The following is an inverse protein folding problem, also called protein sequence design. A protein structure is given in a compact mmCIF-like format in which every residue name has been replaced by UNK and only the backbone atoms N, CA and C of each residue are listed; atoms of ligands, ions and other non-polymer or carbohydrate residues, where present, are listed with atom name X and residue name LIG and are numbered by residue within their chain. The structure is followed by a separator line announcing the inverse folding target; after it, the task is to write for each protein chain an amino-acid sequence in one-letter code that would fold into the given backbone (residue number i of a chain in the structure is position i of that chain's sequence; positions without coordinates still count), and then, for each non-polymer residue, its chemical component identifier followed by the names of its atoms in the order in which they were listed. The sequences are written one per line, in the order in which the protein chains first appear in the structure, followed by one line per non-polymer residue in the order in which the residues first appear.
data_IF_571283513732
#
_entry.id   IF_571283513732
#
_cell.length_a   1.000
_cell.length_b   1.000
_cell.length_c   1.000
_cell.angle_alpha   90.00
_cell.angle_beta   90.00
_cell.angle_gamma   90.00
#
_symmetry.space_group_name_H-M   'P 1'
#
loop_
_entity.id
_entity.type
_entity.pdbx_description
1 polymer ?
#
# COMPACT_ATOMS: atom_id res chain seq x y z
N UNK A 1 -2.14 -38.45 -11.60
CA UNK A 1 -1.84 -38.43 -10.76
C UNK A 1 -3.01 -37.87 -9.61
N UNK A 2 -3.13 -38.31 -8.20
CA UNK A 2 -4.38 -38.05 -7.27
C UNK A 2 -4.80 -37.13 -7.34
N UNK A 3 -3.75 -36.01 -7.24
CA UNK A 3 -4.05 -34.74 -6.88
C UNK A 3 -4.73 -33.76 -7.98
N UNK A 4 -4.27 -33.91 -9.55
CA UNK A 4 -5.15 -33.49 -10.89
C UNK A 4 -6.20 -33.96 -10.83
N UNK A 5 -6.59 -35.31 -10.51
CA UNK A 5 -7.53 -35.87 -9.92
C UNK A 5 -9.28 -35.36 -9.31
N UNK A 6 -8.18 -35.08 -8.18
CA UNK A 6 -9.49 -34.44 -7.35
C UNK A 6 -9.62 -32.98 -8.07
N UNK A 7 -8.78 -31.92 -8.35
CA UNK A 7 -9.62 -30.57 -9.11
C UNK A 7 -10.21 -30.79 -10.29
N UNK A 8 -10.03 -32.58 -10.87
CA UNK A 8 -10.71 -32.26 -12.05
C UNK A 8 -12.39 -32.34 -11.61
N UNK A 9 -12.44 -33.60 -10.42
CA UNK A 9 -13.87 -33.65 -9.95
C UNK A 9 -14.18 -32.63 -9.14
N UNK A 10 -13.84 -31.68 -9.07
CA UNK A 10 -14.22 -30.39 -8.39
C UNK A 10 -15.07 -29.31 -9.60
N UNK A 11 -14.07 -29.39 -10.98
CA UNK A 11 -14.65 -29.07 -12.10
C UNK A 11 -16.00 -29.55 -12.25
N UNK A 12 -15.75 -30.51 -12.59
CA UNK A 12 -16.83 -31.67 -12.76
C UNK A 12 -18.40 -31.09 -12.15
N UNK A 13 -18.32 -31.35 -11.14
CA UNK A 13 -19.39 -30.97 -10.07
C UNK A 13 -20.04 -29.91 -9.86
N UNK A 14 -18.73 -28.74 -10.44
CA UNK A 14 -19.31 -27.35 -10.21
C UNK A 14 -19.88 -26.86 -11.61
N UNK A 15 -19.54 -27.61 -13.12
CA UNK A 15 -20.28 -27.39 -14.28
C UNK A 15 -21.70 -28.46 -14.01
N UNK A 16 -22.09 -29.39 -13.45
CA UNK A 16 -23.22 -29.98 -13.28
C UNK A 16 -24.44 -28.89 -12.60
N UNK A 17 -23.64 -28.50 -11.58
CA UNK A 17 -24.17 -27.47 -10.42
C UNK A 17 -24.91 -25.80 -11.19
N UNK A 18 -24.01 -25.64 -12.19
CA UNK A 18 -24.72 -23.99 -13.10
C UNK A 18 -25.14 -24.71 -13.87
N UNK A 19 -25.29 -26.11 -14.84
CA UNK A 19 -26.35 -26.77 -15.78
C UNK A 19 -27.57 -26.73 -14.98
N UNK A 20 -27.40 -27.12 -13.20
CA UNK A 20 -29.01 -27.35 -13.22
C UNK A 20 -28.93 -26.30 -12.65
N UNK A 21 -28.69 -24.95 -12.81
CA UNK A 21 -29.13 -23.85 -12.09
C UNK A 21 -29.61 -23.06 -13.82
N UNK A 22 -29.24 -23.42 -14.76
CA UNK A 22 -29.51 -22.81 -15.65
C UNK A 22 -28.49 -21.40 -15.69
N UNK A 23 -27.22 -21.79 -15.45
CA UNK A 23 -26.16 -21.04 -15.99
C UNK A 23 -25.17 -21.17 -16.66
N UNK A 24 -25.76 -21.27 -18.03
CA UNK A 24 -25.04 -22.24 -19.31
C UNK A 24 -23.55 -21.72 -19.49
N UNK A 25 -23.73 -20.23 -19.38
CA UNK A 25 -22.77 -19.48 -19.74
C UNK A 25 -21.55 -19.52 -18.94
N UNK A 26 -22.04 -19.22 -17.38
CA UNK A 26 -21.18 -19.47 -16.05
C UNK A 26 -20.39 -21.21 -16.30
N UNK A 27 -20.89 -21.91 -16.32
CA UNK A 27 -20.47 -23.26 -17.13
C UNK A 27 -19.57 -23.64 -18.12
N UNK A 28 -19.80 -23.11 -19.25
CA UNK A 28 -18.72 -22.88 -20.48
C UNK A 28 -17.68 -21.90 -20.30
N UNK A 29 -17.50 -20.94 -19.79
CA UNK A 29 -16.61 -20.17 -18.99
C UNK A 29 -15.72 -21.02 -18.05
N UNK A 30 -16.39 -21.83 -17.11
CA UNK A 30 -15.83 -22.73 -16.05
C UNK A 30 -14.29 -23.07 -16.66
N UNK A 31 -15.18 -24.31 -17.76
CA UNK A 31 -14.87 -25.08 -18.49
C UNK A 31 -13.70 -24.22 -19.45
N UNK A 32 -13.78 -23.85 -20.42
CA UNK A 32 -12.97 -23.39 -21.48
C UNK A 32 -11.83 -22.84 -20.19
N UNK A 33 -12.00 -21.61 -19.18
CA UNK A 33 -10.88 -21.99 -18.27
C UNK A 33 -9.50 -22.48 -18.01
N UNK A 34 -10.42 -23.75 -17.01
CA UNK A 34 -9.76 -24.85 -16.36
C UNK A 34 -9.28 -25.63 -17.42
N UNK A 35 -9.48 -26.15 -18.59
CA UNK A 35 -8.82 -26.82 -19.71
C UNK A 35 -7.43 -25.77 -20.12
N UNK A 36 -7.71 -24.48 -20.18
CA UNK A 36 -6.71 -23.72 -20.39
C UNK A 36 -5.02 -23.79 -19.25
N UNK A 37 -6.10 -23.45 -18.20
CA UNK A 37 -5.00 -23.83 -17.46
C UNK A 37 -4.38 -25.23 -17.15
N UNK A 38 -5.31 -26.11 -17.40
CA UNK A 38 -4.47 -27.76 -17.15
C UNK A 38 -3.68 -27.64 -18.54
N UNK A 39 -3.93 -27.39 -19.78
CA UNK A 39 -2.65 -27.27 -20.96
C UNK A 39 -1.88 -26.64 -20.95
N UNK A 40 -1.56 -25.40 -20.43
CA UNK A 40 -0.60 -24.70 -19.70
C UNK A 40 0.14 -25.49 -18.59
N UNK A 41 -0.46 -25.81 -17.27
CA UNK A 41 0.08 -26.46 -16.28
C UNK A 41 1.01 -28.09 -16.92
N UNK A 42 0.12 -28.70 -17.63
CA UNK A 42 0.85 -29.91 -18.51
C UNK A 42 2.15 -29.51 -19.50
N UNK A 43 1.71 -28.67 -20.24
CA UNK A 43 2.95 -28.03 -21.13
C UNK A 43 4.37 -26.94 -20.30
N UNK A 44 4.17 -26.60 -19.18
CA UNK A 44 4.89 -25.52 -18.35
C UNK A 44 5.37 -25.95 -17.42
N UNK A 45 4.32 -26.22 -16.56
CA UNK A 45 4.27 -26.07 -15.14
C UNK A 45 3.66 -25.42 -14.22
N UNK A 46 3.17 -24.55 -14.69
CA UNK A 46 2.07 -23.48 -14.75
C UNK A 46 1.55 -23.13 -15.06
N UNK A 47 0.47 -22.16 -14.59
CA UNK A 47 -0.63 -21.37 -15.48
C UNK A 47 -0.88 -20.00 -14.68
N UNK A 48 -1.24 -18.70 -15.27
CA UNK A 48 -1.62 -17.69 -14.35
C UNK A 48 -2.75 -17.98 -13.62
N UNK A 49 -2.45 -17.82 -12.49
CA UNK A 49 -3.50 -17.81 -11.14
C UNK A 49 -3.38 -19.19 -10.85
N UNK A 50 -2.18 -19.93 -10.64
CA UNK A 50 -2.04 -21.60 -10.41
C UNK A 50 -2.20 -21.54 -8.67
N UNK A 51 -2.52 -20.41 -8.31
CA UNK A 51 -2.69 -20.02 -6.73
C UNK A 51 -4.30 -19.80 -6.28
N UNK A 52 -4.84 -19.79 -7.60
CA UNK A 52 -6.57 -20.53 -7.14
C UNK A 52 -6.83 -22.39 -7.18
N UNK A 53 -5.44 -22.68 -7.52
CA UNK A 53 -5.65 -24.35 -7.00
C UNK A 53 -4.42 -24.79 -5.88
N UNK A 54 -4.32 -23.81 -4.92
CA UNK A 54 -3.63 -23.89 -4.06
C UNK A 54 -3.71 -25.13 -2.66
N UNK A 55 -5.43 -25.40 -2.71
CA UNK A 55 -5.73 -26.27 -2.11
C UNK A 55 -5.23 -27.69 -2.72
N UNK A 56 -5.41 -28.11 -3.96
CA UNK A 56 -5.05 -29.27 -4.22
C UNK A 56 -3.61 -29.29 -4.30
N UNK A 57 -2.93 -28.68 -4.50
CA UNK A 57 -1.12 -28.48 -4.91
C UNK A 57 -0.63 -28.85 -3.28
N UNK A 58 -1.23 -27.84 -2.12
CA UNK A 58 -0.95 -28.07 -0.24
C UNK A 58 -1.23 -29.59 -0.01
N UNK A 59 -2.35 -29.97 -0.60
CA UNK A 59 -3.14 -31.12 -0.06
C UNK A 59 -4.02 -30.59 1.46
N UNK A 60 -4.16 -29.39 1.63
CA UNK A 60 -4.74 -28.31 2.94
C UNK A 60 -6.42 -29.01 2.35
N UNK A 61 -7.50 -28.64 3.15
CA UNK A 61 -8.82 -28.93 3.33
C UNK A 61 -9.33 -27.63 2.60
N UNK A 62 -10.82 -27.66 2.39
CA UNK A 62 -11.28 -26.71 1.90
C UNK A 62 -12.10 -25.67 3.14
N UNK A 63 -11.28 -24.49 2.53
CA UNK A 63 -11.42 -22.79 3.54
C UNK A 63 -10.08 -22.83 4.81
N UNK A 64 -9.28 -24.07 4.45
CA UNK A 64 -7.65 -23.51 4.97
C UNK A 64 -7.10 -22.66 4.54
N UNK A 65 -6.23 -21.41 4.60
CA UNK A 65 -5.61 -20.65 4.05
C UNK A 65 -3.94 -21.96 3.40
N UNK A 66 -3.50 -20.61 2.29
CA UNK A 66 -2.10 -21.36 1.86
C UNK A 66 -1.01 -20.85 3.33
N UNK A 67 -0.07 -21.76 2.91
CA UNK A 67 1.00 -21.36 4.34
C UNK A 67 1.09 -20.22 4.15
N UNK A 68 1.28 -19.44 4.91
CA UNK A 68 2.19 -18.10 5.00
C UNK A 68 3.31 -17.94 5.85
N UNK A 69 4.11 -17.08 5.83
CA UNK A 69 5.26 -16.57 6.10
C UNK A 69 5.33 -16.69 7.57
N UNK A 70 4.29 -16.66 9.16
CA UNK A 70 4.04 -17.42 10.35
C UNK A 70 4.31 -18.54 10.50
N UNK A 71 4.15 -19.97 9.65
CA UNK A 71 4.35 -21.30 9.08
C UNK A 71 5.91 -21.35 9.42
N UNK A 72 6.69 -20.51 8.43
CA UNK A 72 7.89 -20.28 8.45
C UNK A 72 8.89 -19.91 9.88
N UNK A 73 7.94 -19.51 10.67
CA UNK A 73 9.07 -18.16 11.78
C UNK A 73 9.17 -19.59 12.41
N UNK A 74 10.42 -19.38 13.32
CA UNK A 74 10.80 -20.36 14.58
C UNK A 74 9.82 -19.56 15.76
N UNK A 75 9.90 -20.81 16.36
CA UNK A 75 9.08 -20.53 17.78
C UNK A 75 9.71 -19.28 18.49
N UNK A 76 10.90 -19.11 18.78
CA UNK A 76 11.14 -18.24 19.52
C UNK A 76 11.40 -16.59 18.84
N UNK A 77 10.53 -16.73 17.78
CA UNK A 77 10.81 -15.32 16.64
C UNK A 77 9.95 -13.77 17.37
N UNK A 78 10.70 -13.26 16.97
CA UNK A 78 10.40 -11.48 17.49
C UNK A 78 9.33 -10.52 16.09
N UNK A 79 8.27 -10.57 16.39
CA UNK A 79 7.61 -9.74 15.32
C UNK A 79 7.76 -8.11 15.43
N UNK A 80 8.53 -7.73 13.98
CA UNK A 80 8.25 -5.76 14.54
C UNK A 80 7.30 -5.65 13.59
N UNK A 81 6.10 -4.62 13.95
CA UNK A 81 5.30 -4.49 13.00
C UNK A 81 5.64 -2.69 13.36
N UNK A 82 6.25 -2.43 11.79
CA UNK A 82 6.59 -1.15 11.18
C UNK A 82 5.35 -0.26 11.15
N UNK A 83 4.79 0.75 11.26
CA UNK A 83 4.03 2.03 10.61
C UNK A 83 2.53 1.06 11.30
N UNK A 84 2.52 0.29 12.52
CA UNK A 84 1.52 -0.58 12.52
C UNK A 84 0.09 0.34 12.91
N UNK A 85 -0.37 1.58 12.93
CA UNK A 85 -1.31 2.50 12.51
C UNK A 85 -1.96 2.11 11.36
N UNK A 86 -1.39 1.37 10.25
CA UNK A 86 -1.69 1.24 8.82
C UNK A 86 -1.55 -0.15 8.86
N UNK A 87 -0.75 -1.40 9.03
CA UNK A 87 -0.75 -1.83 8.82
C UNK A 87 -1.32 -3.24 9.45
N UNK A 88 -1.69 -3.45 11.16
CA UNK A 88 -2.77 -3.44 11.82
C UNK A 88 -4.50 -3.34 10.70
N UNK A 89 -4.79 -2.03 10.66
CA UNK A 89 -6.14 -2.41 10.31
C UNK A 89 -5.94 -2.58 8.67
N UNK A 90 -4.80 -2.96 7.65
CA UNK A 90 -4.58 -3.40 6.75
C UNK A 90 -4.95 -5.05 6.62
N UNK A 91 -4.28 -5.65 7.70
CA UNK A 91 -4.54 -6.99 8.06
C UNK A 91 -5.86 -7.44 8.21
N UNK A 92 -6.45 -6.16 8.95
CA UNK A 92 -8.51 -6.84 9.15
C UNK A 92 -8.80 -6.56 7.99
N UNK A 93 -8.64 -6.05 7.02
CA UNK A 93 -9.28 -5.18 6.11
C UNK A 93 -9.23 -6.81 4.39
N UNK A 94 -7.92 -7.31 4.70
CA UNK A 94 -7.93 -8.13 3.57
C UNK A 94 -8.46 -9.16 3.05
N UNK A 95 -8.94 -10.05 3.95
CA UNK A 95 -9.90 -11.28 3.97
C UNK A 95 -10.89 -10.72 3.61
N UNK A 96 -12.05 -9.72 4.19
CA UNK A 96 -13.37 -9.16 3.53
C UNK A 96 -13.22 -8.90 2.11
N UNK A 97 -12.48 -8.28 1.67
CA UNK A 97 -11.78 -7.76 -0.04
C UNK A 97 -11.90 -8.81 -0.38
N UNK A 98 -11.08 -9.51 -0.27
CA UNK A 98 -10.38 -10.93 -1.32
C UNK A 98 -11.65 -12.03 -1.49
N UNK A 99 -12.33 -11.67 -0.30
CA UNK A 99 -13.22 -13.00 -0.32
C UNK A 99 -14.51 -12.67 -1.32
N UNK A 100 -14.92 -11.35 -1.33
CA UNK A 100 -15.66 -10.43 -1.56
C UNK A 100 -15.53 -10.73 -3.24
N UNK A 101 -14.23 -10.17 -3.44
CA UNK A 101 -14.12 -10.18 -5.45
C UNK A 101 -13.92 -11.90 -5.97
N UNK A 102 -13.55 -12.59 -5.25
CA UNK A 102 -13.66 -14.45 -5.45
C UNK A 102 -14.54 -15.01 -5.53
N UNK A 103 -15.66 -14.33 -4.35
CA UNK A 103 -16.95 -14.74 -4.37
C UNK A 103 -17.62 -14.30 -5.71
N UNK A 104 -17.01 -12.99 -6.17
CA UNK A 104 -18.02 -12.59 -7.72
C UNK A 104 -17.51 -14.11 -8.59
N UNK A 105 -16.20 -13.71 -8.86
CA UNK A 105 -15.34 -14.96 -9.89
C UNK A 105 -16.21 -16.19 -9.75
N UNK A 106 -16.13 -16.52 -8.98
CA UNK A 106 -16.82 -18.29 -8.63
C UNK A 106 -18.38 -18.17 -9.36
N UNK A 107 -19.04 -17.54 -8.75
CA UNK A 107 -20.26 -17.05 -8.77
C UNK A 107 -20.56 -16.49 -10.44
N UNK A 108 -19.87 -16.69 -11.16
CA UNK A 108 -19.94 -15.90 -12.25
C UNK A 108 -19.18 -16.88 -13.24
N UNK A 109 -18.66 -18.00 -12.65
CA UNK A 109 -17.98 -18.73 -13.39
C UNK A 109 -16.36 -18.50 -14.11
N UNK A 110 -16.19 -17.42 -13.82
CA UNK A 110 -14.47 -17.29 -13.98
C UNK A 110 -13.11 -18.19 -13.17
N UNK A 111 -13.65 -18.48 -11.46
CA UNK A 111 -12.82 -19.13 -11.37
C UNK A 111 -13.68 -20.44 -10.39
N UNK A 112 -12.83 -21.73 -10.05
CA UNK A 112 -13.41 -22.87 -9.07
C UNK A 112 -13.64 -21.91 -7.86
N UNK A 113 -14.44 -22.86 -6.83
CA UNK A 113 -14.81 -22.40 -5.78
C UNK A 113 -13.47 -22.14 -5.11
N UNK A 114 -12.56 -23.34 -5.52
CA UNK A 114 -11.63 -23.31 -4.42
C UNK A 114 -10.43 -22.11 -4.53
N UNK A 115 -10.64 -21.30 -5.11
CA UNK A 115 -10.10 -19.98 -5.71
C UNK A 115 -10.21 -19.35 -4.15
N UNK A 116 -11.25 -19.53 -3.39
CA UNK A 116 -11.82 -19.06 -1.94
C UNK A 116 -10.54 -19.50 -1.17
N UNK A 117 -10.08 -20.74 -1.46
CA UNK A 117 -8.90 -20.89 0.13
C UNK A 117 -7.58 -20.80 -0.32
N UNK A 118 -7.44 -19.70 -1.86
CA UNK A 118 -6.44 -19.15 -1.57
C UNK A 118 -6.55 -17.83 -1.19
N UNK A 119 -6.49 -17.65 0.28
CA UNK A 119 -6.96 -16.07 1.23
C UNK A 119 -5.90 -15.63 1.64
N UNK A 120 -5.71 -14.42 2.14
CA UNK A 120 -5.34 -13.79 3.12
C UNK A 120 -5.86 -14.75 4.69
N UNK A 121 -4.77 -14.50 5.76
CA UNK A 121 -5.09 -14.32 7.01
C UNK A 121 -6.07 -13.61 7.25
N UNK A 122 -7.65 -14.33 8.24
CA UNK A 122 -8.43 -13.23 9.03
C UNK A 122 -7.78 -13.12 10.30
N UNK A 123 -8.18 -11.55 10.86
CA UNK A 123 -7.53 -10.67 11.58
C UNK A 123 -7.19 -11.90 13.17
N UNK A 124 -8.24 -12.68 13.11
CA UNK A 124 -8.15 -13.64 14.73
C UNK A 124 -7.28 -14.75 14.59
N UNK A 125 -7.34 -15.40 12.56
CA UNK A 125 -6.02 -16.25 12.49
C UNK A 125 -4.62 -15.37 13.08
N UNK A 126 -4.22 -14.52 12.28
CA UNK A 126 -2.99 -13.29 12.57
C UNK A 126 -2.97 -13.29 13.59
N UNK A 127 -3.71 -12.96 14.50
CA UNK A 127 -3.63 -12.68 16.01
C UNK A 127 -3.01 -14.36 16.89
N UNK A 128 -3.67 -15.35 16.01
CA UNK A 128 -3.35 -16.57 16.91
C UNK A 128 -1.81 -16.85 16.27
N UNK A 129 -1.49 -16.55 15.71
CA UNK A 129 -0.25 -17.05 14.69
C UNK A 129 1.15 -16.03 14.84
N UNK A 130 0.53 -14.91 15.29
CA UNK A 130 1.84 -14.02 15.22
C UNK A 130 2.53 -14.38 16.50
N UNK A 131 3.84 -14.18 16.84
CA UNK A 131 4.79 -14.56 17.95
C UNK A 131 4.74 -13.31 18.82
N UNK A 132 5.45 -13.27 19.34
CA UNK A 132 6.08 -12.13 20.46
C UNK A 132 6.24 -10.65 19.49
N UNK A 133 5.76 -9.91 19.68
CA UNK A 133 5.33 -8.56 18.82
C UNK A 133 5.67 -7.39 19.32
N UNK A 134 6.30 -6.40 18.77
CA UNK A 134 6.29 -4.49 18.90
C UNK A 134 5.80 -4.24 17.81
N UNK A 135 4.63 -3.59 17.96
CA UNK A 135 4.14 -2.48 17.73
C UNK A 135 4.78 -1.00 17.42
N UNK A 136 5.38 -0.72 15.83
CA UNK A 136 5.97 0.71 16.21
C UNK A 136 5.40 1.56 15.35
N UNK A 137 5.26 2.80 15.91
CA UNK A 137 4.51 4.07 15.22
C UNK A 137 4.72 5.57 15.51
N UNK A 138 5.05 6.07 14.86
CA UNK A 138 4.89 7.56 15.08
C UNK A 138 3.70 8.18 15.54
N UNK A 139 2.53 7.41 15.31
CA UNK A 139 1.27 7.86 15.77
C UNK A 139 0.35 6.74 15.76
N UNK A 140 0.80 6.30 16.92
CA UNK A 140 -0.16 4.64 17.15
C UNK A 140 -2.20 4.81 16.91
N UNK A 141 -2.40 4.19 16.43
CA UNK A 141 -3.65 4.14 16.19
C UNK A 141 -4.66 3.12 17.47
N UNK A 142 -5.80 3.83 17.23
CA UNK A 142 -7.09 3.14 18.57
C UNK A 142 -6.80 1.76 19.08
N UNK A 143 -6.19 0.92 18.17
CA UNK A 143 -6.31 -0.68 18.19
C UNK A 143 -5.35 -0.92 19.09
N UNK A 144 -4.00 -0.13 18.72
CA UNK A 144 -2.89 -0.12 19.69
C UNK A 144 -3.05 0.05 21.18
N UNK A 145 -3.63 1.27 21.15
CA UNK A 145 -3.78 1.90 22.43
C UNK A 145 -5.15 1.51 23.19
N UNK A 146 -6.26 0.60 22.76
CA UNK A 146 -7.20 -0.20 23.34
C UNK A 146 -6.17 -1.20 23.96
N UNK A 147 -4.99 -2.35 22.96
CA UNK A 147 -4.56 -3.45 23.51
C UNK A 147 -3.87 -3.14 24.75
N UNK A 148 -3.22 -1.97 24.93
CA UNK A 148 -2.36 -1.39 26.12
C UNK A 148 -3.13 -0.63 26.95
N UNK A 149 -3.98 -0.60 27.04
CA UNK A 149 -4.81 0.04 27.87
C UNK A 149 -3.97 2.04 27.96
N UNK A 150 -3.79 2.04 26.97
CA UNK A 150 -2.74 3.54 26.68
C UNK A 150 -1.93 3.62 26.76
N UNK A 151 -1.01 2.45 27.33
CA UNK A 151 0.26 2.66 27.92
C UNK A 151 0.94 2.13 26.91
N UNK A 152 2.23 3.17 26.60
CA UNK A 152 3.34 2.95 25.91
C UNK A 152 4.63 3.09 25.56
N UNK A 153 5.40 3.22 24.96
CA UNK A 153 7.11 3.63 25.42
C UNK A 153 7.10 4.60 24.24
N UNK A 154 7.38 5.80 24.63
CA UNK A 154 8.25 6.63 23.66
C UNK A 154 9.48 6.99 23.77
N UNK A 155 9.77 7.14 22.62
CA UNK A 155 11.09 7.82 21.88
C UNK A 155 11.38 9.05 21.66
N UNK A 156 11.42 9.67 22.60
CA UNK A 156 11.31 11.30 22.73
C UNK A 156 12.74 11.90 22.40
N UNK A 157 13.80 10.93 22.82
CA UNK A 157 15.48 11.55 22.69
C UNK A 157 16.19 11.14 21.11
N UNK A 158 16.46 12.50 20.64
CA UNK A 158 16.86 12.48 19.34
C UNK A 158 18.88 12.54 19.40
N UNK A 159 19.64 11.50 19.72
CA UNK A 159 20.60 11.67 19.46
C UNK A 159 21.92 12.69 18.24
N UNK A 160 20.77 12.91 17.26
CA UNK A 160 21.13 13.33 16.43
C UNK A 160 21.21 14.32 16.23
N UNK A 161 20.56 15.56 17.20
CA UNK A 161 20.24 16.98 17.11
C UNK A 161 19.39 17.62 16.25
N UNK A 162 18.72 16.66 15.45
CA UNK A 162 17.49 16.85 14.35
C UNK A 162 16.51 17.36 15.58
N UNK A 163 15.58 18.40 15.13
CA UNK A 163 14.57 19.18 15.75
C UNK A 163 13.73 18.71 14.59
N UNK A 164 11.65 18.97 15.09
CA UNK A 164 11.02 18.93 14.60
C UNK A 164 10.79 19.86 13.27
N UNK A 165 10.70 19.89 12.25
CA UNK A 165 10.45 21.10 11.39
C UNK A 165 9.98 22.14 11.78
N UNK A 166 10.14 23.25 11.69
CA UNK A 166 9.32 24.98 11.79
C UNK A 166 7.60 24.69 10.97
N UNK A 167 6.73 24.44 11.51
CA UNK A 167 5.29 24.59 10.60
C UNK A 167 5.12 25.95 10.79
N UNK A 168 4.71 26.36 9.18
CA UNK A 168 4.34 27.66 9.28
C UNK A 168 2.54 27.62 8.42
N UNK A 169 1.65 28.46 8.93
CA UNK A 169 0.45 28.16 8.35
C UNK A 169 0.47 29.50 7.33
N UNK A 170 -0.25 29.31 5.81
CA UNK A 170 -0.20 30.42 5.52
C UNK A 170 -1.46 30.25 4.60
N UNK A 171 -2.31 31.10 4.38
CA UNK A 171 -3.46 31.68 3.40
C UNK A 171 -3.50 30.40 2.06
N UNK A 172 -4.89 29.91 1.87
CA UNK A 172 -4.96 29.15 0.63
C UNK A 172 -5.09 29.84 -0.32
N UNK A 173 -5.25 31.32 -0.80
CA UNK A 173 -5.73 31.81 -1.71
C UNK A 173 -4.51 32.03 -2.74
N UNK A 174 -3.84 31.95 -2.16
CA UNK A 174 -2.08 32.51 -3.03
C UNK A 174 -1.24 31.00 -2.99
N UNK A 175 -1.77 30.14 -2.67
CA UNK A 175 -0.75 28.71 -2.26
C UNK A 175 -0.09 27.98 -3.20
N UNK A 176 -0.63 28.99 -4.75
CA UNK A 176 0.12 28.40 -5.82
C UNK A 176 1.16 29.11 -5.94
N UNK A 177 1.09 30.52 -6.08
CA UNK A 177 2.13 31.47 -6.52
C UNK A 177 3.33 31.65 -5.07
N UNK A 178 2.85 31.68 -3.99
CA UNK A 178 3.54 31.32 -2.63
C UNK A 178 4.81 29.90 -2.63
N UNK A 179 3.62 28.67 -3.00
CA UNK A 179 5.06 27.69 -2.69
C UNK A 179 6.01 27.66 -4.23
N UNK A 180 5.54 27.81 -5.42
CA UNK A 180 6.14 28.01 -6.39
C UNK A 180 7.65 28.94 -6.21
N UNK A 181 7.35 30.49 -5.65
CA UNK A 181 8.27 31.13 -5.01
C UNK A 181 9.46 30.24 -3.81
N UNK A 182 8.93 29.24 -2.98
CA UNK A 182 9.55 29.12 -2.38
C UNK A 182 10.29 27.45 -2.72
N UNK A 183 9.83 26.79 -3.54
CA UNK A 183 10.62 26.12 -4.49
C UNK A 183 11.54 26.55 -5.38
N UNK A 184 11.36 28.14 -5.55
CA UNK A 184 12.57 28.18 -6.62
C UNK A 184 13.69 28.85 -5.10
N UNK A 185 13.33 29.06 -4.51
CA UNK A 185 13.93 29.63 -2.84
C UNK A 185 14.92 28.29 -3.07
N UNK A 186 14.59 27.07 -2.55
CA UNK A 186 15.06 25.96 -2.33
C UNK A 186 15.94 25.64 -3.50
N UNK A 187 15.20 25.33 -4.35
CA UNK A 187 16.23 24.97 -5.92
C UNK A 187 17.76 25.87 -5.25
N UNK A 188 17.24 27.26 -5.48
CA UNK A 188 18.77 27.91 -5.23
C UNK A 188 19.77 27.60 -4.41
N UNK A 189 18.95 27.07 -3.12
CA UNK A 189 19.81 26.72 -2.06
C UNK A 189 20.54 25.28 -2.46
N UNK A 190 20.13 24.47 -3.70
CA UNK A 190 20.65 23.14 -3.65
C UNK A 190 19.56 22.11 -2.96
N UNK A 191 18.56 22.46 -2.14
CA UNK A 191 17.77 21.15 -1.39
C UNK A 191 16.67 20.97 -2.20
N UNK A 192 15.83 20.06 -1.73
CA UNK A 192 14.62 19.55 -2.34
C UNK A 192 13.38 19.87 -1.44
N UNK A 193 12.54 19.60 -2.46
CA UNK A 193 11.16 20.08 -1.83
C UNK A 193 9.90 19.01 -2.11
N UNK A 194 9.62 18.49 -1.34
CA UNK A 194 7.77 17.67 -1.22
C UNK A 194 7.05 18.61 -1.60
N UNK A 195 5.98 18.53 -2.33
CA UNK A 195 4.64 19.05 -2.37
C UNK A 195 3.71 18.37 -2.41
N UNK A 196 2.47 18.36 -1.52
CA UNK A 196 1.33 17.43 -1.32
C UNK A 196 0.32 17.97 -2.23
N UNK A 197 -0.45 17.71 -2.51
CA UNK A 197 -1.59 18.02 -2.96
C UNK A 197 -2.69 17.22 -3.15
N UNK A 198 -4.39 17.31 -3.11
CA UNK A 198 -5.69 16.18 -3.06
C UNK A 198 -5.71 15.19 -4.04
N UNK A 199 -5.44 15.90 -5.26
CA UNK A 199 -6.17 15.06 -5.99
C UNK A 199 -4.57 15.24 -7.48
N UNK A 200 -4.94 14.17 -8.48
CA UNK A 200 -3.73 13.84 -9.52
C UNK A 200 -4.36 14.64 -10.32
N UNK A 201 -5.10 15.39 -10.59
CA UNK A 201 -5.43 16.68 -11.67
C UNK A 201 -4.70 17.47 -10.87
N UNK A 202 -4.95 18.21 -9.84
CA UNK A 202 -4.10 19.44 -9.16
C UNK A 202 -2.35 19.29 -9.32
N UNK A 203 -2.14 17.95 -8.78
CA UNK A 203 -0.76 17.01 -8.92
C UNK A 203 -0.47 17.85 -10.05
N UNK A 204 -0.61 16.99 -11.62
CA UNK A 204 -0.19 17.14 -12.98
C UNK A 204 -0.67 19.06 -13.51
N UNK A 205 -1.82 19.37 -13.15
CA UNK A 205 -1.72 20.64 -12.90
C UNK A 205 -0.80 21.99 -13.04
N UNK A 206 -0.12 21.38 -11.45
CA UNK A 206 0.75 22.03 -10.58
C UNK A 206 1.86 22.18 -11.73
N UNK A 207 2.20 20.28 -11.60
CA UNK A 207 3.77 20.13 -11.88
C UNK A 207 4.15 21.14 -13.50
N UNK A 208 2.80 20.88 -14.61
CA UNK A 208 2.96 21.39 -15.64
C UNK A 208 3.36 23.20 -15.50
N UNK A 209 2.35 23.75 -14.53
CA UNK A 209 2.61 25.11 -14.59
C UNK A 209 4.23 25.39 -13.65
N UNK A 210 4.52 24.55 -12.94
CA UNK A 210 6.12 24.58 -12.32
C UNK A 210 7.41 24.37 -13.66
N UNK A 211 7.15 23.71 -14.35
CA UNK A 211 7.65 23.16 -15.68
C UNK A 211 8.00 24.70 -16.52
N UNK A 212 6.49 25.08 -16.81
CA UNK A 212 6.43 26.55 -17.34
C UNK A 212 7.40 27.82 -16.51
N UNK A 213 7.04 27.42 -15.66
CA UNK A 213 8.32 28.34 -14.32
C UNK A 213 9.84 28.38 -14.61
N UNK A 214 9.99 27.23 -15.34
CA UNK A 214 11.48 26.51 -15.10
C UNK A 214 11.88 26.24 -14.09
N UNK A 215 11.19 25.52 -12.98
CA UNK A 215 11.49 24.70 -11.88
C UNK A 215 11.19 23.56 -12.32
N UNK A 216 12.75 22.32 -12.31
CA UNK A 216 12.74 21.19 -12.38
C UNK A 216 11.84 20.29 -11.42
N UNK A 217 10.68 20.22 -11.89
CA UNK A 217 10.01 19.28 -11.20
C UNK A 217 9.38 17.61 -11.34
N UNK A 218 8.95 16.83 -11.04
CA UNK A 218 8.29 15.99 -11.30
C UNK A 218 6.93 15.56 -10.20
N UNK A 219 6.33 14.63 -10.90
CA UNK A 219 4.69 14.08 -9.91
C UNK A 219 5.04 12.20 -9.55
N UNK A 220 4.40 12.29 -8.49
CA UNK A 220 4.62 10.66 -8.40
C UNK A 220 3.13 10.33 -7.92
N UNK A 221 2.04 9.21 -8.88
CA UNK A 221 1.22 9.16 -8.36
C UNK A 221 1.06 7.30 -8.16
N UNK A 222 -0.17 6.84 -7.70
CA UNK A 222 -0.22 5.32 -7.97
C UNK A 222 0.15 4.34 -8.43
N UNK A 223 0.42 4.35 -9.79
CA UNK A 223 0.24 3.99 -11.14
C UNK A 223 1.68 3.36 -11.39
N UNK A 224 2.53 4.54 -10.87
CA UNK A 224 4.10 4.33 -11.06
C UNK A 224 4.35 2.95 -10.17
N UNK A 225 5.21 1.94 -10.97
CA UNK A 225 6.10 1.00 -10.73
C UNK A 225 6.56 0.89 -9.35
N UNK A 226 7.33 0.09 -8.45
CA UNK A 226 7.80 -0.22 -8.11
C UNK A 226 9.64 0.40 -8.20
N UNK A 227 10.05 -0.01 -9.46
CA UNK A 227 10.92 0.56 -10.06
C UNK A 227 11.57 1.89 -10.66
N UNK A 228 10.51 1.99 -11.02
CA UNK A 228 10.09 3.79 -11.23
C UNK A 228 10.12 4.64 -9.91
N UNK A 229 9.27 4.46 -9.03
CA UNK A 229 9.35 5.01 -8.31
C UNK A 229 10.86 5.25 -7.35
N UNK A 230 11.56 3.98 -7.37
CA UNK A 230 13.02 3.78 -6.43
C UNK A 230 13.96 5.00 -7.39
N UNK A 231 13.77 4.94 -8.78
CA UNK A 231 14.53 6.07 -9.76
C UNK A 231 14.26 7.33 -9.79
N UNK A 232 12.91 7.59 -9.14
CA UNK A 232 12.38 9.30 -9.29
C UNK A 232 12.73 9.46 -7.94
N UNK A 233 13.19 8.89 -6.66
CA UNK A 233 13.53 9.27 -5.38
C UNK A 233 14.81 9.01 -5.62
N UNK A 234 15.79 8.34 -5.97
CA UNK A 234 17.07 8.87 -6.42
C UNK A 234 17.45 10.18 -7.65
N UNK A 235 16.78 10.14 -8.18
CA UNK A 235 16.78 11.18 -8.84
C UNK A 235 16.42 12.41 -7.92
N UNK A 236 15.49 12.55 -7.36
CA UNK A 236 15.64 13.88 -6.43
C UNK A 236 16.94 13.66 -5.66
N UNK A 237 17.05 13.22 -5.26
CA UNK A 237 18.50 12.75 -3.83
C UNK A 237 19.31 13.13 -4.96
N UNK A 238 19.42 12.82 -6.08
CA UNK A 238 20.69 13.30 -6.92
C UNK A 238 20.78 15.11 -6.98
N UNK A 239 19.97 15.15 -7.28
CA UNK A 239 19.10 16.91 -7.80
C UNK A 239 19.07 16.91 -9.81
N UNK A 240 18.81 16.09 -10.32
CA UNK A 240 18.26 15.35 -11.29
C UNK A 240 16.69 16.42 -11.40
N UNK A 241 16.13 16.74 -10.83
CA UNK A 241 15.25 17.70 -10.37
C UNK A 241 14.98 18.25 -8.72
N UNK A 242 14.51 19.04 -8.74
CA UNK A 242 14.63 19.68 -7.58
C UNK A 242 13.16 19.79 -6.66
N UNK A 243 12.03 19.48 -7.08
CA UNK A 243 10.62 19.42 -6.39
C UNK A 243 10.19 18.04 -6.96
N UNK A 244 9.52 17.60 -6.31
CA UNK A 244 8.76 16.15 -6.16
C UNK A 244 7.05 16.59 -5.70
N UNK A 245 6.14 16.36 -6.57
CA UNK A 245 4.86 16.43 -6.03
C UNK A 245 4.07 14.97 -6.04
N UNK A 246 3.08 14.69 -5.13
CA UNK A 246 2.58 13.96 -4.68
C UNK A 246 1.34 13.82 -4.34
N UNK A 247 0.12 13.49 -3.86
CA UNK A 247 -0.93 12.94 -3.33
C UNK A 247 -0.99 12.01 -1.91
N UNK A 248 -0.81 11.07 -2.10
CA UNK A 248 -0.65 10.39 -0.66
C UNK A 248 1.14 10.03 -0.72
N UNK A 249 1.53 9.63 -1.46
CA UNK A 249 2.41 8.62 -1.61
C UNK A 249 3.79 9.12 -0.48
N UNK A 250 3.70 10.17 -0.16
CA UNK A 250 4.73 11.49 0.64
C UNK A 250 5.15 10.95 1.93
N UNK A 251 4.01 10.43 2.28
CA UNK A 251 3.73 9.80 3.98
C UNK A 251 4.48 9.12 4.20
N UNK A 252 4.43 7.44 3.87
CA UNK A 252 5.54 6.69 4.27
C UNK A 252 6.49 5.96 3.45
N UNK A 253 7.75 5.44 4.29
CA UNK A 253 8.69 4.70 3.24
C UNK A 253 9.45 5.56 2.32
N UNK A 254 9.54 6.65 2.33
CA UNK A 254 10.55 7.26 1.57
C UNK A 254 11.60 8.34 3.12
N UNK A 255 12.96 8.38 3.17
CA UNK A 255 13.69 8.51 3.52
C UNK A 255 14.76 10.01 2.95
N UNK A 256 14.73 11.11 2.65
CA UNK A 256 15.21 12.08 1.78
C UNK A 256 15.43 12.96 2.75
N UNK A 257 16.78 12.88 2.91
CA UNK A 257 17.50 14.01 4.46
C UNK A 257 17.71 15.29 3.73
N UNK A 258 17.76 15.20 2.09
CA UNK A 258 17.98 17.01 1.50
C UNK A 258 16.61 17.78 1.01
N UNK A 259 15.71 16.81 1.72
CA UNK A 259 14.37 17.74 1.51
C UNK A 259 14.35 18.64 3.03
N UNK A 260 14.42 20.23 2.55
CA UNK A 260 14.10 21.02 3.42
C UNK A 260 12.94 21.71 3.66
N UNK A 261 12.23 21.51 2.81
CA UNK A 261 10.46 21.94 2.58
C UNK A 261 9.31 21.14 1.84
N UNK A 262 8.51 21.03 2.64
CA UNK A 262 7.45 20.36 2.46
C UNK A 262 6.13 21.62 2.78
N UNK A 263 5.42 21.87 1.32
CA UNK A 263 4.76 21.73 1.31
C UNK A 263 3.36 21.17 1.28
N UNK A 264 2.01 21.64 1.76
CA UNK A 264 0.73 20.95 1.85
C UNK A 264 -0.27 21.81 1.48
N UNK A 265 -0.94 21.78 0.08
CA UNK A 265 -1.57 22.49 0.35
C UNK A 265 -2.90 21.90 0.05
N UNK A 266 -4.20 22.62 0.31
CA UNK A 266 -5.37 22.44 0.80
C UNK A 266 -5.25 21.91 2.57
N UNK A 267 -4.44 22.46 2.84
CA UNK A 267 -4.37 21.81 4.38
C UNK A 267 -5.19 21.49 5.19
N UNK A 268 -6.12 22.91 5.31
CA UNK A 268 -8.00 23.10 5.52
C UNK A 268 -8.72 22.22 5.02
N UNK A 269 -8.68 21.57 4.60
CA UNK A 269 -9.78 20.24 3.43
C UNK A 269 -9.54 19.10 4.32
N UNK A 270 -10.85 18.95 5.41
CA UNK A 270 -10.90 17.90 6.14
C UNK A 270 -10.80 16.52 5.44
N UNK A 271 -10.32 15.85 5.53
CA UNK A 271 -10.99 14.06 5.12
C UNK A 271 -9.57 13.42 5.09
N UNK A 272 -9.42 12.24 4.95
CA UNK A 272 -8.48 10.93 5.12
C UNK A 272 -7.04 11.36 4.74
N UNK A 273 -6.96 12.29 3.68
CA UNK A 273 -5.15 13.25 3.49
C UNK A 273 -5.19 14.13 3.94
N UNK A 274 -5.83 14.42 4.79
CA UNK A 274 -5.94 15.93 5.59
C UNK A 274 -6.17 15.47 7.32
N UNK A 275 -6.32 14.38 7.40
CA UNK A 275 -6.37 14.12 8.77
C UNK A 275 -5.16 14.53 9.98
N UNK A 276 -5.31 14.78 10.98
CA UNK A 276 -3.97 14.84 12.23
C UNK A 276 -3.62 13.91 11.83
N UNK A 277 -3.52 12.76 11.72
CA UNK A 277 -1.97 11.32 11.44
C UNK A 277 -1.46 11.60 9.80
N UNK A 278 -1.97 12.01 9.00
CA UNK A 278 -1.49 12.26 7.76
C UNK A 278 -0.91 13.15 7.45
N UNK A 279 -1.41 14.56 8.44
CA UNK A 279 -0.94 15.96 8.51
C UNK A 279 1.20 15.53 9.23
N UNK A 280 0.78 14.70 10.24
CA UNK A 280 1.95 14.50 11.25
C UNK A 280 3.20 13.45 10.48
N UNK A 281 2.63 12.84 9.73
CA UNK A 281 3.47 11.60 8.71
C UNK A 281 4.15 12.72 7.60
N UNK A 282 3.12 13.38 7.22
CA UNK A 282 3.86 14.25 5.85
C UNK A 282 4.80 15.37 6.57
N UNK A 283 4.53 16.07 7.59
CA UNK A 283 5.76 17.04 8.31
C UNK A 283 7.01 15.98 8.44
N UNK A 284 6.54 14.74 8.95
CA UNK A 284 7.94 14.20 9.11
C UNK A 284 9.27 14.00 8.36
N UNK A 285 8.36 14.21 7.27
CA UNK A 285 9.01 14.30 5.34
C UNK A 285 10.69 15.52 5.54
N UNK A 286 9.93 16.41 6.20
CA UNK A 286 11.14 17.72 6.71
C UNK A 286 12.11 17.36 7.86
N UNK A 287 11.69 16.24 8.73
CA UNK A 287 12.60 16.54 9.78
C UNK A 287 13.96 15.68 9.89
N UNK A 288 14.29 15.17 8.92
CA UNK A 288 15.96 14.51 8.55
C UNK A 288 16.79 15.71 8.26
N UNK A 289 16.31 17.30 7.89
CA UNK A 289 17.36 18.09 7.41
C UNK A 289 17.01 19.05 8.85
N UNK A 290 18.50 19.37 8.85
CA UNK A 290 18.53 20.62 10.31
C UNK A 290 17.68 21.80 9.86
N UNK A 291 17.65 22.09 8.64
CA UNK A 291 16.67 23.38 7.86
C UNK A 291 15.31 23.02 7.76
N UNK A 292 15.02 21.76 8.37
CA UNK A 292 13.62 21.45 8.02
C UNK A 292 12.52 22.56 7.95
N UNK A 293 11.60 22.67 6.93
CA UNK A 293 10.62 23.55 7.52
C UNK A 293 9.32 22.99 6.82
N UNK A 294 8.22 23.18 6.62
CA UNK A 294 6.86 22.77 6.45
C UNK A 294 5.94 24.00 6.20
N UNK A 295 5.20 24.69 5.20
CA UNK A 295 3.91 24.83 4.95
C UNK A 295 3.12 24.24 4.43
N UNK A 296 1.68 25.00 5.66
CA UNK A 296 0.80 24.63 5.27
C UNK A 296 -0.41 25.75 4.68
N UNK A 297 -1.05 25.18 3.68
CA UNK A 297 -1.50 26.09 2.92
C UNK A 297 -3.57 25.67 3.09
#
# INVERSE_FOLDING_TARGET
DDRTSRGLGDVYKRQVEFNEAGKLLEAQRLQQRTQFDLEMIEATGSCNGIENYSRYLSGRGPGEPPPTLFEYLPENALLIVDESHVTVPQIGAMYKGDFARKSTLSNYGFRLPSCLDNRPLKFEEWEAFRPQTIYVSATPGTWELEQTGGVFTEQVVRPTGLIDPVCEVRPTETQVDDIIAECRAAAEAGTRVLVTTLTKKMAEALTEYMHEAGIKVRYVHSDVDTLERIEIIRDLRLGVFDVLIGINLLREGLDIPECALVGILDADKEGYLRSRTSLIQTIGRAARNAEGRVILY
#
